data_IF_237795386732
#
_entry.id   IF_237795386732
#
_cell.length_a   1.000
_cell.length_b   1.000
_cell.length_c   1.000
_cell.angle_alpha   90.00
_cell.angle_beta   90.00
_cell.angle_gamma   90.00
#
_symmetry.space_group_name_H-M   'P 1'
#
loop_
_entity.id
_entity.type
_entity.pdbx_description
1 polymer ?
#
# COMPACT_ATOMS: atom_id res chain seq x y z
N UNK A 1 10.78 -15.35 -10.99
CA UNK A 1 10.33 -14.97 -9.79
C UNK A 1 9.92 -13.69 -9.78
N UNK A 2 8.66 -13.90 -8.81
CA UNK A 2 7.29 -12.36 -8.76
C UNK A 2 8.04 -11.60 -8.34
N UNK A 3 7.62 -10.29 -8.61
CA UNK A 3 8.71 -9.01 -7.80
C UNK A 3 7.27 -9.12 -6.71
N UNK A 4 7.73 -8.20 -5.55
CA UNK A 4 6.76 -7.58 -4.43
C UNK A 4 7.36 -6.22 -4.88
N UNK A 5 6.13 -5.26 -4.70
CA UNK A 5 5.74 -3.85 -4.95
C UNK A 5 5.22 -3.50 -3.96
N UNK A 6 6.05 -2.30 -3.32
CA UNK A 6 5.55 -1.68 -2.31
C UNK A 6 4.95 -0.13 -2.76
N UNK A 7 3.38 -0.20 -2.46
CA UNK A 7 3.00 1.01 -2.83
C UNK A 7 2.25 2.07 -1.56
N UNK A 8 2.71 3.05 -2.17
CA UNK A 8 2.06 3.85 -0.66
C UNK A 8 2.07 5.41 -1.05
N UNK A 9 1.18 6.14 -0.49
CA UNK A 9 1.30 7.56 -0.41
C UNK A 9 2.00 8.25 0.80
N UNK A 10 3.05 9.29 0.43
CA UNK A 10 3.63 9.64 1.49
C UNK A 10 3.26 11.04 1.90
N UNK A 11 3.47 11.94 3.05
CA UNK A 11 3.56 13.35 2.65
C UNK A 11 4.65 13.27 2.32
N UNK A 12 5.37 15.08 2.63
CA UNK A 12 6.84 15.22 2.36
C UNK A 12 7.56 15.29 3.37
N UNK A 13 6.85 15.03 4.84
CA UNK A 13 7.91 14.59 5.52
C UNK A 13 7.71 12.89 6.06
N UNK A 14 7.49 12.27 5.00
CA UNK A 14 7.22 10.63 4.91
C UNK A 14 6.39 10.19 5.90
N UNK A 15 5.24 11.01 6.23
CA UNK A 15 4.13 9.84 6.55
C UNK A 15 3.31 9.18 6.01
N UNK A 16 2.78 8.23 6.62
CA UNK A 16 1.90 7.45 5.33
C UNK A 16 0.16 7.05 6.10
N UNK A 17 0.27 7.45 7.50
CA UNK A 17 -0.65 7.30 8.00
C UNK A 17 -2.16 8.03 7.69
N UNK A 18 -3.59 6.84 7.55
CA UNK A 18 -4.55 8.02 7.19
C UNK A 18 -4.83 8.45 6.03
N UNK A 19 -4.09 8.09 4.86
CA UNK A 19 -4.16 9.38 3.66
C UNK A 19 -5.62 9.33 2.81
N UNK A 20 -6.74 8.53 3.22
CA UNK A 20 -7.64 8.34 2.55
C UNK A 20 -8.90 8.96 3.04
N UNK A 21 -8.90 8.96 4.65
CA UNK A 21 -10.06 9.50 5.30
C UNK A 21 -9.53 9.74 6.69
N UNK A 22 -10.53 10.70 7.19
CA UNK A 22 -10.49 11.13 8.95
C UNK A 22 -10.30 10.03 9.75
N UNK A 23 -11.31 9.30 9.90
CA UNK A 23 -11.31 8.19 10.54
C UNK A 23 -10.76 6.74 9.82
N UNK A 24 -9.74 7.07 9.32
CA UNK A 24 -8.67 5.72 8.39
C UNK A 24 -8.27 4.91 9.13
N UNK A 25 -7.13 5.74 10.13
CA UNK A 25 -6.30 5.16 11.18
C UNK A 25 -6.20 5.78 12.17
N UNK A 26 -6.92 6.21 13.02
CA UNK A 26 -6.90 7.41 14.25
C UNK A 26 -5.68 7.11 15.39
N UNK A 27 -5.20 5.61 15.22
CA UNK A 27 -3.69 5.15 16.17
C UNK A 27 -3.19 6.46 16.42
N UNK A 28 -2.48 6.41 18.21
CA UNK A 28 -1.59 7.28 18.42
C UNK A 28 -2.27 9.05 18.28
N UNK A 29 -3.21 9.27 18.21
CA UNK A 29 -4.07 10.11 18.37
C UNK A 29 -4.01 11.13 17.14
N UNK A 30 -3.55 10.44 16.07
CA UNK A 30 -3.72 11.27 15.00
C UNK A 30 -4.66 11.42 14.66
N UNK A 31 -4.83 12.82 14.11
CA UNK A 31 -5.77 13.76 13.75
C UNK A 31 -6.29 14.43 12.43
N UNK A 32 -5.01 13.83 11.34
CA UNK A 32 -4.87 14.47 9.95
C UNK A 32 -5.12 14.05 8.76
N UNK A 33 -6.42 12.69 9.44
CA UNK A 33 -6.60 11.35 8.20
C UNK A 33 -7.38 12.43 7.11
N UNK A 34 -7.26 11.97 6.33
CA UNK A 34 -7.79 12.12 4.81
C UNK A 34 -7.04 13.66 4.05
N UNK A 35 -5.91 13.34 4.44
CA UNK A 35 -4.56 14.57 3.75
C UNK A 35 -4.44 14.00 2.43
N UNK A 36 -4.85 13.27 1.68
CA UNK A 36 -4.31 12.70 0.08
C UNK A 36 -5.76 13.68 -0.49
N UNK A 37 -6.95 14.01 -0.31
CA UNK A 37 -7.82 13.90 -0.96
C UNK A 37 -7.61 15.37 -1.64
N UNK A 38 -6.88 16.41 -1.35
CA UNK A 38 -7.05 18.02 -1.49
C UNK A 38 -6.09 17.85 -2.45
N UNK A 39 -5.54 17.24 -2.64
CA UNK A 39 -4.20 16.92 -3.82
C UNK A 39 -4.95 15.77 -5.13
N UNK A 40 -5.76 15.06 -4.71
CA UNK A 40 -6.67 14.24 -5.82
C UNK A 40 -6.70 14.91 -7.16
N UNK A 41 -6.34 14.51 -8.73
CA UNK A 41 -7.02 15.01 -9.66
C UNK A 41 -7.01 13.69 -10.81
N UNK A 42 -6.84 13.95 -11.96
CA UNK A 42 -7.56 13.23 -12.88
C UNK A 42 -6.61 12.40 -13.62
N UNK A 43 -5.17 12.82 -13.38
CA UNK A 43 -4.14 12.19 -13.89
C UNK A 43 -3.48 11.20 -12.75
N UNK A 44 -4.11 11.05 -11.35
CA UNK A 44 -4.09 10.41 -10.75
C UNK A 44 -5.24 8.52 -11.00
N UNK A 45 -6.08 9.42 -11.17
CA UNK A 45 -7.25 8.27 -11.11
C UNK A 45 -6.82 7.14 -12.33
N UNK A 46 -6.01 7.60 -13.86
CA UNK A 46 -5.72 6.74 -14.41
C UNK A 46 -4.43 5.86 -13.54
N UNK A 47 -4.09 6.53 -12.70
CA UNK A 47 -2.54 5.99 -12.16
C UNK A 47 -2.74 4.92 -11.31
N UNK A 48 -4.38 5.14 -10.75
CA UNK A 48 -5.13 4.35 -9.19
C UNK A 48 -5.25 3.24 -9.24
N UNK A 49 -5.11 2.39 -10.51
CA UNK A 49 -5.75 0.74 -10.59
C UNK A 49 -4.20 0.08 -10.27
N UNK A 50 -3.63 0.18 -9.05
CA UNK A 50 -2.74 -0.46 -8.49
C UNK A 50 -0.88 0.29 -8.58
N UNK A 51 -1.42 1.63 -8.93
CA UNK A 51 -0.11 2.52 -9.30
C UNK A 51 0.64 2.60 -10.64
N UNK A 52 0.25 1.57 -11.17
CA UNK A 52 0.58 2.01 -13.00
C UNK A 52 -0.19 0.99 -13.71
N UNK A 53 -1.67 0.59 -13.32
CA UNK A 53 -2.57 0.14 -14.19
C UNK A 53 -2.38 -1.47 -14.41
N UNK A 54 -1.44 -2.29 -13.19
CA UNK A 54 -1.69 -3.81 -13.84
C UNK A 54 -1.99 -4.49 -12.70
N UNK A 55 -2.59 -5.59 -13.55
CA UNK A 55 -2.90 -6.27 -12.62
C UNK A 55 -1.71 -7.03 -11.32
N UNK A 56 -2.40 -7.20 -10.00
CA UNK A 56 -1.37 -7.95 -9.10
C UNK A 56 -2.58 -8.66 -7.91
N UNK A 57 -1.55 -9.71 -7.55
CA UNK A 57 -1.91 -10.20 -5.86
C UNK A 57 -1.71 -8.97 -4.97
N UNK A 58 -2.95 -8.93 -3.72
CA UNK A 58 -2.29 -8.06 -2.49
C UNK A 58 -2.13 -8.83 -1.20
N UNK A 59 -0.44 -7.99 -0.87
CA UNK A 59 0.16 -8.57 0.52
C UNK A 59 0.05 -7.75 1.26
N UNK A 60 -1.73 -7.55 2.55
CA UNK A 60 -2.42 -6.49 3.09
C UNK A 60 -1.53 -7.10 4.50
N UNK A 61 -1.35 -6.32 5.62
CA UNK A 61 -1.39 -6.34 6.79
C UNK A 61 -2.68 -6.21 7.15
N UNK A 62 -2.93 -6.55 8.31
CA UNK A 62 -4.34 -6.84 9.39
C UNK A 62 -5.34 -5.56 9.10
N UNK A 63 -4.44 -4.64 9.41
CA UNK A 63 -5.38 -3.06 9.72
C UNK A 63 -5.54 -2.51 8.00
N UNK A 64 -5.08 -2.58 7.36
CA UNK A 64 -4.94 -2.04 5.71
C UNK A 64 -6.29 -2.88 5.35
N UNK A 65 -6.16 -4.19 5.41
CA UNK A 65 -6.71 -5.58 4.78
C UNK A 65 -8.58 -4.98 5.84
N UNK A 66 -8.78 -4.83 6.87
CA UNK A 66 -9.90 -4.45 7.59
C UNK A 66 -10.66 -2.68 7.26
N UNK A 67 -9.53 -1.74 7.17
CA UNK A 67 -9.92 -0.61 6.06
C UNK A 67 -10.53 -0.63 4.90
N UNK A 68 -10.00 -1.68 4.16
CA UNK A 68 -10.05 -2.27 2.33
C UNK A 68 -11.60 -2.94 2.44
N UNK A 69 -11.75 -4.00 2.93
CA UNK A 69 -12.95 -4.95 3.82
C UNK A 69 -13.93 -3.80 3.91
N UNK A 70 -13.84 -3.23 4.68
CA UNK A 70 -15.07 -2.51 4.88
C UNK A 70 -15.64 -1.07 4.14
N UNK A 71 -14.57 -0.78 2.89
CA UNK A 71 -14.73 0.43 2.14
C UNK A 71 -14.96 -0.24 0.51
N UNK A 72 -13.94 -0.89 -0.10
CA UNK A 72 -13.95 -1.58 -1.23
C UNK A 72 -15.29 -2.28 -1.76
N UNK A 73 -15.55 -3.08 -1.05
CA UNK A 73 -16.75 -4.30 -1.81
C UNK A 73 -17.77 -3.26 -1.68
N UNK A 74 -18.20 -2.32 -1.00
CA UNK A 74 -19.35 -1.05 -1.17
C UNK A 74 -19.15 -0.28 -1.91
N UNK A 75 -18.14 -0.08 -2.61
CA UNK A 75 -18.09 1.21 -3.83
C UNK A 75 -19.03 0.63 -4.83
N UNK A 76 -19.01 2.22 -5.98
CA UNK A 76 -19.63 1.68 -7.20
C UNK A 76 -19.13 0.45 -8.20
N UNK A 77 -19.90 -0.45 -8.90
CA UNK A 77 -19.18 -1.19 -9.35
C UNK A 77 -18.92 -0.50 -11.20
N UNK A 78 -18.64 0.92 -11.32
CA UNK A 78 -18.22 0.92 -12.26
C UNK A 78 -16.96 2.01 -11.94
N UNK A 79 -16.13 1.88 -10.14
CA UNK A 79 -15.63 2.16 -10.02
C UNK A 79 -13.87 1.56 -10.38
N UNK A 80 -13.02 1.55 -11.31
CA UNK A 80 -11.87 1.86 -11.80
C UNK A 80 -10.96 1.05 -10.18
N UNK A 81 -10.78 1.39 -10.07
CA UNK A 81 -10.13 1.05 -8.58
C UNK A 81 -11.02 0.08 -7.54
N UNK A 82 -12.35 0.13 -7.23
CA UNK A 82 -13.08 -0.25 -6.49
C UNK A 82 -12.88 -2.14 -7.54
N UNK A 83 -12.94 -2.07 -9.08
CA UNK A 83 -13.51 -3.45 -9.40
C UNK A 83 -11.68 -4.00 -9.71
N UNK A 84 -10.83 -3.29 -9.29
CA UNK A 84 -9.33 -3.88 -9.88
C UNK A 84 -8.92 -4.59 -8.09
N UNK A 85 -9.10 -3.93 -6.85
CA UNK A 85 -9.26 -4.17 -5.60
C UNK A 85 -9.76 -5.46 -5.37
N UNK A 86 -11.61 -5.32 -5.72
CA UNK A 86 -12.39 -6.59 -5.40
C UNK A 86 -11.88 -7.72 -6.01
N UNK A 87 -11.57 -7.63 -7.67
CA UNK A 87 -11.04 -9.04 -8.56
C UNK A 87 -9.57 -9.42 -8.09
N UNK A 88 -8.65 -8.62 -7.60
CA UNK A 88 -7.46 -9.17 -6.81
C UNK A 88 -7.13 -9.96 -6.06
N UNK A 89 -6.39 -11.24 -5.71
CA UNK A 89 -6.40 -11.96 -4.54
C UNK A 89 -5.50 -11.42 -4.01
N UNK A 90 -6.05 -11.51 -2.70
CA UNK A 90 -5.14 -11.01 -1.12
C UNK A 90 -4.80 -12.07 -0.52
N UNK A 91 -3.08 -12.04 0.02
CA UNK A 91 -2.83 -12.31 0.90
C UNK A 91 -2.97 -11.55 2.13
N UNK A 92 -3.39 -12.02 3.40
CA UNK A 92 -3.50 -11.02 4.32
C UNK A 92 -2.74 -11.51 5.70
N UNK A 93 -1.38 -10.79 6.04
CA UNK A 93 -0.95 -10.67 7.57
C UNK A 93 -1.28 -10.47 8.60
N UNK A 94 -1.94 -12.08 8.78
CA UNK A 94 -2.91 -11.42 10.30
C UNK A 94 -2.40 -12.67 11.49
N UNK A 95 -1.79 -12.13 12.79
CA UNK A 95 -1.54 -13.38 13.46
C UNK A 95 -3.41 -13.66 14.91
N UNK A 96 -4.61 -12.50 14.39
CA UNK A 96 -5.22 -12.48 15.09
C UNK A 96 -6.52 -12.39 14.63
N UNK A 97 -7.00 -12.07 12.84
CA UNK A 97 -8.23 -12.68 12.40
C UNK A 97 -7.97 -13.95 12.32
N UNK A 98 -9.39 -14.87 12.60
CA UNK A 98 -9.33 -16.16 11.96
C UNK A 98 -10.56 -16.57 10.66
N UNK A 99 -11.04 -15.58 10.92
CA UNK A 99 -11.91 -15.14 9.40
C UNK A 99 -11.68 -14.11 8.36
N UNK A 100 -12.27 -14.21 7.19
CA UNK A 100 -12.15 -12.76 5.79
C UNK A 100 -13.30 -12.49 4.93
N UNK A 101 -13.78 -12.14 4.86
CA UNK A 101 -15.29 -11.53 4.61
C UNK A 101 -14.93 -10.52 2.81
N UNK A 102 -13.64 -10.32 2.73
CA UNK A 102 -13.77 -9.48 1.51
C UNK A 102 -13.22 -10.99 0.63
N UNK A 103 -13.88 -11.39 -0.47
CA UNK A 103 -13.73 -12.10 -1.84
C UNK A 103 -12.33 -12.33 -2.56
N UNK A 104 -12.01 -13.41 -2.41
CA UNK A 104 -10.89 -13.48 -2.91
C UNK A 104 -9.37 -13.34 -2.18
N UNK A 105 -9.81 -13.49 -0.60
CA UNK A 105 -9.06 -13.38 0.71
C UNK A 105 -8.26 -14.76 0.81
N UNK A 106 -6.89 -14.95 1.48
CA UNK A 106 -6.61 -15.47 1.89
C UNK A 106 -5.43 -15.53 3.30
N UNK A 107 -5.79 -16.08 4.62
CA UNK A 107 -4.92 -15.92 5.71
C UNK A 107 -3.23 -16.21 5.34
N UNK A 108 -2.15 -15.77 5.30
CA UNK A 108 -0.69 -16.08 5.61
C UNK A 108 -0.52 -17.12 6.37
N UNK A 109 -0.21 -18.10 6.73
CA UNK A 109 -0.03 -19.03 7.82
C UNK A 109 1.89 -18.74 8.24
N UNK A 110 1.88 -18.74 9.49
CA UNK A 110 3.09 -18.75 9.94
C UNK A 110 3.60 -17.24 10.19
N UNK A 111 4.99 -17.40 9.71
CA UNK A 111 6.10 -16.21 9.45
C UNK A 111 5.89 -15.76 8.51
N UNK A 112 5.71 -14.59 8.45
CA UNK A 112 5.19 -13.10 7.40
C UNK A 112 6.45 -13.42 6.47
N UNK A 113 7.61 -13.37 6.80
CA UNK A 113 9.00 -13.26 5.83
C UNK A 113 9.26 -14.54 4.79
N UNK A 114 8.65 -15.37 5.34
CA UNK A 114 8.57 -17.06 4.92
C UNK A 114 7.43 -17.04 3.73
N UNK A 115 6.08 -16.83 4.36
CA UNK A 115 5.22 -17.14 3.45
C UNK A 115 5.35 -15.62 2.62
N UNK A 116 5.66 -14.97 2.31
CA UNK A 116 6.27 -13.83 1.19
C UNK A 116 7.06 -14.55 0.09
N UNK A 117 8.15 -14.72 1.00
CA UNK A 117 9.02 -15.75 0.22
C UNK A 117 8.77 -16.73 -0.40
N UNK A 118 8.17 -17.64 -0.08
CA UNK A 118 7.18 -18.59 -0.72
C UNK A 118 6.19 -18.24 -2.13
N UNK A 119 5.21 -17.26 -1.66
CA UNK A 119 5.11 -16.68 -2.27
C UNK A 119 4.98 -15.78 -3.92
N UNK A 120 6.63 -15.54 -3.67
CA UNK A 120 7.82 -14.80 -4.51
C UNK A 120 8.16 -16.18 -5.44
N UNK A 121 7.98 -17.31 -5.26
CA UNK A 121 8.73 -18.41 -5.88
C UNK A 121 7.67 -19.00 -6.49
N UNK A 122 6.24 -18.98 -6.25
CA UNK A 122 4.99 -19.36 -7.40
C UNK A 122 5.05 -19.20 -8.32
N UNK A 123 4.15 -19.50 -9.19
CA UNK A 123 3.50 -18.57 -10.35
C UNK A 123 2.07 -18.04 -10.36
N UNK A 124 2.39 -16.94 -11.20
CA UNK A 124 1.22 -15.98 -10.64
C UNK A 124 1.64 -14.56 -11.07
N UNK A 125 0.52 -13.40 -10.99
CA UNK A 125 1.03 -12.11 -10.91
C UNK A 125 1.90 -11.53 -9.92
N UNK A 126 2.66 -10.43 -10.23
CA UNK A 126 3.35 -9.81 -9.28
C UNK A 126 2.34 -9.62 -7.72
N UNK A 127 3.46 -9.30 -6.82
CA UNK A 127 2.71 -9.20 -5.53
C UNK A 127 2.76 -7.96 -5.21
N UNK A 128 1.80 -7.39 -4.74
CA UNK A 128 1.50 -5.48 -4.37
C UNK A 128 1.55 -5.21 -2.64
N UNK A 129 2.29 -4.79 -1.77
CA UNK A 129 2.06 -4.52 -0.52
C UNK A 129 1.48 -2.83 -0.68
N UNK A 130 0.20 -2.84 -0.47
CA UNK A 130 -0.78 -1.21 -0.44
C UNK A 130 -0.29 -0.77 1.35
N UNK A 131 -0.29 0.66 1.36
CA UNK A 131 -0.54 0.68 3.20
C UNK A 131 0.73 0.02 3.77
N UNK A 132 -0.13 -0.48 4.97
CA UNK A 132 0.34 -1.58 5.70
C UNK A 132 1.82 -1.23 6.17
N UNK A 133 1.93 0.28 7.03
CA UNK A 133 3.42 0.49 6.97
C UNK A 133 4.56 -1.14 7.77
N UNK A 134 3.82 -1.14 9.19
CA UNK A 134 4.83 -1.84 9.76
C UNK A 134 4.88 -3.52 8.87
N UNK A 135 3.67 -4.20 7.79
CA UNK A 135 3.93 -4.89 7.15
C UNK A 135 5.31 -4.52 6.42
N UNK A 136 5.33 -3.42 5.80
CA UNK A 136 6.52 -3.25 4.45
C UNK A 136 7.63 -2.67 4.91
N UNK A 137 7.63 -2.26 6.54
CA UNK A 137 9.12 -1.94 7.45
C UNK A 137 9.83 -3.71 7.48
N UNK A 138 8.83 -4.72 8.21
CA UNK A 138 9.63 -6.27 8.59
C UNK A 138 9.52 -6.89 6.51
N UNK A 139 8.84 -6.24 5.80
CA UNK A 139 9.70 -6.95 4.23
C UNK A 139 10.81 -6.54 3.47
N UNK A 140 10.61 -5.05 3.90
CA UNK A 140 11.40 -4.37 3.82
C UNK A 140 13.29 -4.93 4.62
N UNK A 141 12.75 -5.09 5.50
CA UNK A 141 14.15 -5.61 6.76
C UNK A 141 14.57 -6.56 5.93
N UNK A 142 13.77 -7.90 5.25
CA UNK A 142 13.83 -8.63 4.85
C UNK A 142 14.43 -9.07 3.36
N UNK A 143 14.61 -7.58 3.00
CA UNK A 143 15.41 -6.99 1.73
C UNK A 143 13.96 -8.14 0.81
N UNK A 144 12.94 -7.81 0.97
CA UNK A 144 12.05 -9.10 0.11
C UNK A 144 11.37 -8.03 -1.16
N UNK A 145 11.52 -6.57 -0.69
CA UNK A 145 10.63 -5.97 -1.32
C UNK A 145 11.29 -5.16 -3.23
N UNK A 146 11.37 -5.75 -4.14
CA UNK A 146 11.87 -5.42 -5.08
C UNK A 146 11.93 -3.61 -6.22
N UNK A 147 10.30 -3.17 -5.58
CA UNK A 147 10.43 -1.84 -6.02
C UNK A 147 9.05 -0.91 -5.26
N UNK A 148 9.36 0.49 -5.46
CA UNK A 148 9.05 1.00 -4.46
C UNK A 148 8.28 1.96 -5.40
N UNK A 149 6.65 1.97 -5.44
CA UNK A 149 5.59 3.34 -6.15
C UNK A 149 5.20 4.13 -4.95
N UNK A 150 6.46 5.47 -4.40
CA UNK A 150 5.60 6.50 -3.88
C UNK A 150 4.99 7.36 -4.30
N UNK A 151 4.05 7.65 -3.87
CA UNK A 151 3.14 9.18 -4.41
C UNK A 151 3.22 10.14 -2.80
N UNK A 152 4.62 11.60 -3.36
CA UNK A 152 4.74 11.84 -2.26
C UNK A 152 3.86 13.47 -2.62
N UNK A 153 3.04 13.64 -1.08
CA UNK A 153 2.21 14.72 -1.60
C UNK A 153 2.65 15.99 -0.89
N UNK A 154 2.59 17.15 -1.43
CA UNK A 154 2.67 18.50 -1.08
C UNK A 154 2.55 19.28 0.24
N UNK A 155 2.41 18.28 1.41
CA UNK A 155 1.96 18.69 2.38
C UNK A 155 2.90 17.85 3.49
N UNK A 156 3.04 18.52 4.88
CA UNK A 156 3.94 18.59 5.88
C UNK A 156 3.33 17.95 7.46
N UNK A 157 3.12 16.92 7.92
CA UNK A 157 2.19 16.40 9.03
C UNK A 157 2.64 16.59 10.16
N UNK A 158 3.94 16.20 10.37
CA UNK A 158 4.90 16.75 11.58
C UNK A 158 4.86 15.03 12.44
N UNK A 159 3.71 14.25 12.60
CA UNK A 159 3.74 13.42 12.97
C UNK A 159 2.29 12.14 12.67
N UNK A 160 3.41 10.93 12.98
CA UNK A 160 2.28 9.65 12.44
C UNK A 160 3.20 8.57 12.13
N UNK A 161 2.55 7.55 11.53
CA UNK A 161 3.57 6.41 10.61
C UNK A 161 4.15 6.17 9.95
N UNK A 162 5.67 6.42 9.57
CA UNK A 162 6.13 6.73 8.01
C UNK A 162 6.50 5.42 7.55
N UNK A 163 6.70 5.48 6.46
CA UNK A 163 7.12 4.70 5.12
C UNK A 163 8.28 3.83 6.13
N UNK A 164 9.35 4.82 6.38
CA UNK A 164 10.83 4.16 6.67
C UNK A 164 10.90 5.13 8.11
N UNK A 165 10.69 3.45 9.23
CA UNK A 165 11.10 3.86 10.40
C UNK A 165 12.35 3.92 10.67
N UNK A 166 12.63 4.59 11.78
CA UNK A 166 14.14 4.82 12.68
C UNK A 166 15.31 3.57 12.71
N UNK A 167 14.35 2.36 12.73
CA UNK A 167 15.44 1.53 12.64
C UNK A 167 15.87 0.62 10.92
N UNK A 168 15.07 1.42 10.03
CA UNK A 168 15.43 1.25 8.81
C UNK A 168 16.80 1.15 8.25
N UNK A 169 17.15 0.02 7.81
CA UNK A 169 18.80 -0.25 6.90
C UNK A 169 18.91 0.69 6.40
N UNK A 170 20.10 1.61 5.78
CA UNK A 170 20.28 2.06 4.83
C UNK A 170 19.99 1.42 3.78
N UNK A 171 19.35 2.18 2.48
CA UNK A 171 18.82 1.19 1.04
C UNK A 171 19.33 2.57 0.09
N UNK A 172 19.92 2.12 -0.54
CA UNK A 172 20.23 2.52 -2.13
C UNK A 172 19.04 2.51 -3.47
N UNK A 173 18.34 3.83 -3.47
CA UNK A 173 17.38 3.40 -4.31
C UNK A 173 17.73 4.00 -5.86
N UNK A 174 17.11 3.59 -6.69
CA UNK A 174 17.45 3.96 -8.11
C UNK A 174 15.86 4.34 -8.43
N UNK A 175 16.16 5.70 -9.20
CA UNK A 175 14.62 6.41 -9.36
C UNK A 175 14.56 5.53 -11.00
N UNK A 176 13.09 5.09 -11.62
CA UNK A 176 13.25 4.63 -13.05
C UNK A 176 12.14 5.58 -13.20
N UNK A 177 11.11 5.65 -12.69
CA UNK A 177 10.29 6.50 -13.04
C UNK A 177 9.46 7.91 -12.19
N UNK A 178 9.18 9.06 -12.92
CA UNK A 178 8.65 9.89 -12.05
C UNK A 178 7.51 10.30 -12.78
N UNK A 179 6.84 11.15 -12.54
CA UNK A 179 5.30 12.22 -12.80
C UNK A 179 4.69 12.91 -11.98
N UNK A 180 4.71 14.09 -12.23
CA UNK A 180 4.04 15.51 -11.02
C UNK A 180 2.30 15.62 -11.77
N UNK A 181 1.26 15.34 -10.84
CA UNK A 181 0.43 15.90 -10.81
C UNK A 181 0.08 17.37 -10.85
N UNK A 182 -0.92 17.76 -11.27
CA UNK A 182 -1.50 19.06 -11.53
C UNK A 182 -1.71 19.62 -9.95
N UNK A 183 -1.43 18.79 -9.42
CA UNK A 183 -1.91 19.53 -7.83
C UNK A 183 -0.13 19.52 -7.24
N UNK A 184 0.68 18.72 -7.48
CA UNK A 184 2.05 19.10 -7.33
C UNK A 184 2.04 17.47 -6.63
N UNK A 185 1.34 16.72 -6.69
CA UNK A 185 1.51 15.00 -6.27
C UNK A 185 2.74 14.46 -6.99
N UNK A 186 4.38 14.29 -6.33
CA UNK A 186 5.34 13.10 -7.13
C UNK A 186 5.36 11.75 -7.18
N UNK A 187 4.65 11.49 -8.20
CA UNK A 187 4.57 9.82 -8.37
C UNK A 187 5.85 9.12 -8.72
N UNK A 188 6.60 8.43 -7.70
CA UNK A 188 7.53 7.96 -8.00
C UNK A 188 8.23 6.31 -8.45
N UNK A 189 8.78 5.90 -9.19
CA UNK A 189 9.08 4.31 -8.47
C UNK A 189 10.42 4.00 -8.72
N UNK A 190 10.82 3.44 -7.89
CA UNK A 190 12.00 3.50 -7.10
C UNK A 190 12.36 1.96 -7.45
N UNK A 191 13.81 0.98 -7.74
CA UNK A 191 14.11 0.08 -7.96
C UNK A 191 15.79 0.27 -6.81
#
# INVERSE_FOLDING_TARGET
MRKLIASTFASLDGIMQAPGGPEEDPVGGFAFGGWAFAYWDECMDTSASGFDGKDRELVLGRRTYEIFEAYWPYQPADSPIAKTLNAAKKHVASRTLTALGWNNSTLLQGDVVSAVTALKTQSGLDLQVIGSGNLMQTLQAASLIDEYNVWTFPVVLGRGKRLFGETAKPLALRLIRSQVSTTGVVMSTYV
#
